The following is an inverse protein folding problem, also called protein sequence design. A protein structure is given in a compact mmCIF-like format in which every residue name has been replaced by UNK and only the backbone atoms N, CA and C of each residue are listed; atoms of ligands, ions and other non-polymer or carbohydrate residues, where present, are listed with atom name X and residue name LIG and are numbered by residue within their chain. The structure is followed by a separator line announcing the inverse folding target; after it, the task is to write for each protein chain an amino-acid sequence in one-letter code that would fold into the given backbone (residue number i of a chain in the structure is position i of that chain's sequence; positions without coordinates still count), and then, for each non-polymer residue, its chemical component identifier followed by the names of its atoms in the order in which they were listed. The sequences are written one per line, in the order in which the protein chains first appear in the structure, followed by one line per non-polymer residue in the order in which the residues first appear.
data_IF_110049028626
#
_entry.id   IF_110049028626
#
_cell.length_a   1.000
_cell.length_b   1.000
_cell.length_c   1.000
_cell.angle_alpha   90.00
_cell.angle_beta   90.00
_cell.angle_gamma   90.00
#
_symmetry.space_group_name_H-M   'P 1'
#
loop_
_entity.id
_entity.type
_entity.pdbx_description
1 polymer ?
#
# COMPACT_ATOMS: atom_id res chain seq x y z
N UNK A 1 -5.01 4.59 9.06
CA UNK A 1 -5.61 6.09 8.86
C UNK A 1 -6.29 6.51 9.43
N UNK A 2 -6.41 5.73 10.79
CA UNK A 2 -7.08 7.04 11.98
C UNK A 2 -6.81 8.24 11.86
N UNK A 3 -5.59 9.02 12.43
CA UNK A 3 -5.26 10.32 12.57
C UNK A 3 -5.38 10.59 11.19
N UNK A 4 -5.60 10.68 10.30
CA UNK A 4 -5.71 11.42 9.12
C UNK A 4 -7.10 11.47 8.45
N UNK A 5 -7.85 10.28 8.14
CA UNK A 5 -9.45 9.85 8.02
C UNK A 5 -9.99 9.14 8.45
N UNK A 6 -10.23 9.32 10.03
CA UNK A 6 -10.75 8.02 11.01
C UNK A 6 -12.47 7.41 10.54
N UNK A 7 -12.86 8.29 9.62
CA UNK A 7 -14.70 8.39 9.01
C UNK A 7 -14.26 7.05 7.94
N UNK A 8 -13.08 7.26 6.93
CA UNK A 8 -13.32 6.09 5.51
C UNK A 8 -11.96 5.57 6.06
N UNK A 9 -10.99 5.55 6.93
CA UNK A 9 -9.30 5.20 7.09
C UNK A 9 -9.17 4.57 5.87
N UNK A 10 -8.35 3.42 5.38
CA UNK A 10 -7.79 2.62 4.16
C UNK A 10 -8.96 2.84 3.34
N UNK A 11 -9.98 3.54 3.14
CA UNK A 11 -10.79 3.46 1.82
C UNK A 11 -11.14 5.03 1.53
N UNK A 12 -10.09 5.81 2.22
CA UNK A 12 -10.15 7.77 1.90
C UNK A 12 -9.71 7.43 0.43
N UNK A 13 -9.69 8.63 -0.12
CA UNK A 13 -9.27 8.86 -1.58
C UNK A 13 -8.04 9.14 -1.42
N UNK A 14 -7.22 8.59 -2.92
CA UNK A 14 -6.18 8.26 -3.40
C UNK A 14 -5.03 9.12 -2.83
N UNK A 15 -5.48 10.73 -3.27
CA UNK A 15 -4.49 11.73 -2.67
C UNK A 15 -4.40 11.79 -0.79
N UNK A 16 -5.48 11.67 -0.64
CA UNK A 16 -4.96 11.24 1.37
C UNK A 16 -4.64 10.66 1.93
N UNK A 17 -4.70 9.34 0.69
CA UNK A 17 -3.73 8.31 1.61
C UNK A 17 -2.34 8.16 1.15
N UNK A 18 -2.13 9.09 -0.47
CA UNK A 18 -0.77 9.21 -0.53
C UNK A 18 -0.26 10.54 0.16
N UNK A 19 -0.69 11.82 1.01
CA UNK A 19 0.08 12.43 1.94
C UNK A 19 -0.10 11.85 3.12
N UNK A 20 -0.99 11.29 3.70
CA UNK A 20 -0.85 10.31 4.97
C UNK A 20 0.24 9.81 4.92
N UNK A 21 0.84 8.85 3.86
CA UNK A 21 1.93 7.92 4.22
C UNK A 21 2.89 8.49 3.57
N UNK A 22 3.17 9.79 3.25
CA UNK A 22 4.16 10.76 3.04
C UNK A 22 4.95 10.94 3.99
N UNK A 23 3.14 11.77 4.80
CA UNK A 23 3.58 12.64 6.35
C UNK A 23 4.08 11.65 7.25
N UNK A 24 3.85 10.39 6.91
CA UNK A 24 4.30 9.20 7.91
C UNK A 24 5.76 9.17 7.86
N UNK A 25 6.13 9.04 6.19
CA UNK A 25 7.73 8.57 6.17
C UNK A 25 8.60 10.17 6.69
N UNK A 26 8.27 11.24 6.15
CA UNK A 26 8.76 12.52 6.70
C UNK A 26 8.73 12.48 8.25
N UNK A 27 7.96 12.59 9.32
CA UNK A 27 8.16 12.26 10.38
C UNK A 27 8.72 11.18 11.12
N UNK A 28 9.56 10.23 9.89
CA UNK A 28 10.35 9.52 10.95
C UNK A 28 9.54 8.18 11.56
N UNK A 29 8.10 7.95 11.14
CA UNK A 29 7.56 6.86 11.58
C UNK A 29 7.28 5.82 10.05
N UNK A 30 8.06 6.15 9.19
CA UNK A 30 8.16 4.76 8.09
C UNK A 30 8.77 4.05 8.25
N UNK A 31 8.99 3.17 7.21
CA UNK A 31 10.17 2.00 7.11
C UNK A 31 11.43 2.09 6.99
N UNK A 32 12.66 1.55 7.24
CA UNK A 32 13.99 1.79 7.15
C UNK A 32 14.29 2.39 5.58
N UNK A 33 13.57 1.93 4.63
CA UNK A 33 13.59 2.59 2.78
C UNK A 33 12.97 3.29 2.74
N UNK A 34 12.21 3.87 3.40
CA UNK A 34 11.77 5.07 3.28
C UNK A 34 9.76 4.75 2.12
N UNK A 35 9.21 3.72 3.41
CA UNK A 35 8.21 3.79 3.05
C UNK A 35 7.18 3.29 4.12
N UNK A 36 6.03 2.95 3.95
CA UNK A 36 4.57 2.45 4.72
C UNK A 36 4.28 1.00 4.62
N UNK A 37 4.08 0.30 5.29
CA UNK A 37 3.22 -0.97 5.39
C UNK A 37 2.35 -1.23 4.93
N UNK A 38 1.89 -2.11 3.71
CA UNK A 38 0.76 -2.45 3.43
C UNK A 38 0.67 -4.07 3.70
N UNK A 39 -0.26 -3.95 5.14
CA UNK A 39 -0.61 -5.43 5.30
C UNK A 39 -2.29 -5.79 5.17
N UNK A 40 -2.00 -6.62 3.72
CA UNK A 40 -3.44 -7.82 3.71
C UNK A 40 -3.68 -8.94 4.91
N UNK A 41 -2.70 -9.24 5.18
CA UNK A 41 -2.67 -10.64 6.04
C UNK A 41 -3.42 -11.20 6.89
N UNK A 42 -4.16 -9.97 7.53
CA UNK A 42 -5.50 -10.67 7.86
C UNK A 42 -6.67 -10.76 6.99
N UNK A 43 -6.32 -10.55 5.95
CA UNK A 43 -7.87 -11.26 5.04
C UNK A 43 -7.30 -12.53 4.82
N UNK A 44 -8.27 -13.67 4.62
CA UNK A 44 -8.03 -14.52 3.92
C UNK A 44 -7.84 -15.05 2.93
N UNK A 45 -6.66 -16.31 2.97
CA UNK A 45 -6.02 -16.11 1.63
C UNK A 45 -6.47 -16.47 0.20
N UNK A 46 -7.68 -16.98 0.80
CA UNK A 46 -8.22 -17.18 -0.43
C UNK A 46 -9.01 -15.73 -0.68
N UNK A 47 -9.48 -15.25 -0.43
CA UNK A 47 -9.90 -13.93 -0.89
C UNK A 47 -9.18 -13.05 -1.69
N UNK A 48 -7.65 -13.25 -1.75
CA UNK A 48 -6.57 -12.25 -2.11
C UNK A 48 -6.20 -13.19 -3.44
N UNK A 49 -6.34 -14.31 -3.51
CA UNK A 49 -6.18 -15.44 -4.89
C UNK A 49 -7.20 -15.65 -5.54
N UNK A 50 -8.46 -14.65 -5.00
CA UNK A 50 -9.60 -14.70 -6.00
C UNK A 50 -10.11 -13.54 -6.51
N UNK A 51 -9.90 -12.61 -5.93
CA UNK A 51 -9.63 -10.85 -6.20
C UNK A 51 -8.60 -10.32 -6.71
N UNK A 52 -7.66 -10.71 -6.30
CA UNK A 52 -6.01 -10.48 -6.73
C UNK A 52 -4.99 -10.96 -7.03
N UNK A 53 -5.40 -12.26 -8.30
CA UNK A 53 -4.57 -13.33 -7.94
C UNK A 53 -3.37 -12.95 -9.12
N UNK A 54 -3.27 -11.81 -9.97
CA UNK A 54 -2.23 -11.23 -10.70
C UNK A 54 -1.10 -10.52 -9.64
N UNK A 55 -1.84 -9.70 -8.83
CA UNK A 55 -0.89 -9.17 -7.89
C UNK A 55 0.30 -10.18 -7.05
N UNK A 56 -1.03 -10.65 -6.12
CA UNK A 56 -0.24 -12.04 -5.38
C UNK A 56 0.57 -13.06 -6.75
N UNK A 57 0.63 -13.40 -7.58
CA UNK A 57 1.55 -13.86 -8.28
C UNK A 57 3.01 -13.40 -8.76
N UNK A 58 2.62 -11.98 -8.82
CA UNK A 58 3.55 -10.95 -9.19
C UNK A 58 4.37 -11.03 -8.13
N UNK A 59 4.03 -10.89 -6.80
CA UNK A 59 4.68 -10.36 -5.76
C UNK A 59 5.24 -11.63 -5.40
N UNK A 60 4.58 -12.74 -5.49
CA UNK A 60 5.46 -13.98 -5.20
C UNK A 60 6.69 -14.25 -6.49
N UNK A 61 6.33 -14.25 -7.45
CA UNK A 61 7.45 -14.60 -8.82
C UNK A 61 8.77 -13.96 -8.27
N UNK A 62 8.35 -12.69 -8.97
CA UNK A 62 9.44 -11.42 -9.09
C UNK A 62 10.28 -10.87 -7.93
N UNK A 63 9.67 -11.25 -6.40
CA UNK A 63 10.13 -10.89 -5.59
C UNK A 63 10.17 -11.88 -3.79
N UNK A 64 9.74 -12.81 -4.27
CA UNK A 64 9.82 -14.10 -3.22
C UNK A 64 8.52 -13.61 -1.89
N UNK A 65 8.14 -12.96 -2.08
CA UNK A 65 6.75 -12.59 -1.15
C UNK A 65 5.80 -13.10 -1.08
N UNK A 66 5.66 -13.78 -0.22
CA UNK A 66 4.01 -14.70 0.45
C UNK A 66 3.41 -13.06 0.80
N UNK A 67 2.67 -12.03 0.16
CA UNK A 67 1.84 -11.23 0.72
C UNK A 67 1.01 -11.44 1.49
N UNK A 68 -0.17 -12.85 1.86
CA UNK A 68 -1.09 -13.46 2.19
C UNK A 68 -0.16 -13.63 4.23
N UNK A 69 0.92 -13.20 4.68
CA UNK A 69 1.33 -13.66 5.03
C UNK A 69 2.77 -12.38 6.07
N UNK A 70 3.15 -11.72 4.68
CA UNK A 70 4.29 -11.13 4.84
C UNK A 70 3.71 -9.30 4.67
N UNK A 71 3.60 -8.03 5.58
CA UNK A 71 3.50 -6.67 5.21
C UNK A 71 4.15 -6.52 3.81
N UNK A 72 3.85 -5.66 2.47
CA UNK A 72 4.32 -5.07 1.60
C UNK A 72 5.21 -4.27 1.86
N UNK A 73 6.16 -3.01 1.80
CA UNK A 73 6.51 -2.00 1.98
C UNK A 73 6.00 -1.34 0.50
N UNK A 74 5.49 -0.35 0.58
CA UNK A 74 4.68 0.78 -0.58
C UNK A 74 4.96 2.03 -0.10
N UNK A 75 5.30 3.05 -1.42
CA UNK A 75 5.52 4.33 -0.62
C UNK A 75 4.47 5.24 -2.10
N UNK A 76 4.14 6.27 -1.92
CA UNK A 76 3.93 7.22 -2.62
C UNK A 76 4.89 7.45 -4.11
N UNK A 77 3.99 6.86 -5.27
CA UNK A 77 5.03 6.97 -6.55
C UNK A 77 3.93 7.85 -7.64
N UNK A 78 4.81 8.86 -8.34
CA UNK A 78 4.52 9.20 -9.39
C UNK A 78 3.03 8.02 -10.54
N UNK A 79 2.37 8.75 -10.47
CA UNK A 79 1.20 7.81 -10.90
C UNK A 79 0.79 7.76 -13.38
N UNK A 80 0.75 9.34 -12.55
CA UNK A 80 0.10 10.28 -14.46
C UNK A 80 0.43 11.25 -14.55
N UNK A 81 0.50 11.78 -15.60
CA UNK A 81 1.16 13.13 -15.63
C UNK A 81 -0.15 13.71 -16.50
N UNK A 82 -0.86 14.95 -15.80
CA UNK A 82 -2.06 15.05 -16.37
C UNK A 82 -2.08 16.27 -17.89
N UNK A 83 -0.74 17.13 -17.35
CA UNK A 83 -0.23 18.16 -18.27
C UNK A 83 0.20 17.35 -19.54
N UNK A 84 0.12 18.49 -21.11
CA UNK A 84 -0.05 18.14 -21.76
C UNK A 84 -0.03 19.27 -22.74
N UNK A 85 0.44 19.14 -24.26
CA UNK A 85 0.19 20.75 -24.92
C UNK A 85 -1.16 20.98 -25.36
#
# INVERSE_FOLDING_TARGET
MSNYDPDRMELSTRDREALAAFTEIVEGRGTPKGGVYLDVSHLPRETILAKRPRVYRTMLDLQMLDITTIPLEVAPTAHYSMGGV
#
